data_IF_657503892733
#
_entry.id   IF_657503892733
#
_cell.length_a   1.000
_cell.length_b   1.000
_cell.length_c   1.000
_cell.angle_alpha   90.00
_cell.angle_beta   90.00
_cell.angle_gamma   90.00
#
_symmetry.space_group_name_H-M   'P 1'
#
loop_
_entity.id
_entity.type
_entity.pdbx_description
1 polymer ?
#
# COMPACT_ATOMS: atom_id res chain seq x y z
N UNK A 1 -40.50 -18.16 68.61
CA UNK A 1 -39.87 -18.48 67.52
C UNK A 1 -38.82 -17.40 67.09
N UNK A 2 -37.56 -17.79 67.91
CA UNK A 2 -36.33 -16.61 67.86
C UNK A 2 -35.57 -16.50 66.59
N UNK A 3 -35.54 -15.39 66.20
CA UNK A 3 -34.54 -15.18 64.93
C UNK A 3 -33.69 -14.85 65.34
N UNK A 4 -32.00 -15.88 64.71
CA UNK A 4 -30.74 -15.54 65.29
C UNK A 4 -30.07 -14.36 64.36
N UNK A 5 -29.18 -13.75 64.77
CA UNK A 5 -28.76 -12.35 63.36
C UNK A 5 -27.24 -12.65 63.50
N UNK A 6 -26.25 -13.63 63.09
CA UNK A 6 -24.70 -13.72 62.97
C UNK A 6 -24.58 -14.23 61.75
N UNK A 7 -24.49 -13.47 60.96
CA UNK A 7 -23.58 -13.66 59.47
C UNK A 7 -22.71 -12.76 59.06
N UNK A 8 -21.00 -13.12 59.88
CA UNK A 8 -20.06 -12.11 59.36
C UNK A 8 -19.96 -11.69 57.72
N UNK A 9 -20.21 -10.49 57.16
CA UNK A 9 -19.40 -10.61 56.11
C UNK A 9 -18.31 -10.35 55.62
N UNK A 10 -17.61 -11.56 54.48
CA UNK A 10 -16.27 -11.36 54.47
C UNK A 10 -16.29 -10.59 52.77
N UNK A 11 -15.63 -9.19 53.35
CA UNK A 11 -15.21 -8.67 52.68
C UNK A 11 -14.08 -9.16 51.42
N UNK A 12 -14.33 -9.73 50.31
CA UNK A 12 -13.20 -10.11 49.37
C UNK A 12 -12.50 -8.79 49.31
N UNK A 13 -11.31 -8.55 49.32
CA UNK A 13 -10.47 -7.69 48.87
C UNK A 13 -9.92 -8.01 47.72
N UNK A 14 -10.19 -6.64 46.77
CA UNK A 14 -9.65 -6.62 45.27
C UNK A 14 -7.96 -6.34 45.13
N UNK A 15 -7.28 -7.74 45.09
CA UNK A 15 -6.54 -7.20 45.04
C UNK A 15 -5.72 -6.56 43.36
N UNK A 16 -5.69 -4.50 43.08
CA UNK A 16 -5.24 -4.30 42.21
C UNK A 16 -4.29 -5.38 41.76
N UNK A 17 -3.88 -5.73 40.71
CA UNK A 17 -2.84 -6.41 39.31
C UNK A 17 -2.89 -5.22 39.36
N UNK A 18 -1.08 -4.74 40.65
CA UNK A 18 -0.17 -3.88 39.60
C UNK A 18 0.74 -4.64 38.40
N UNK A 19 0.38 -4.16 37.29
CA UNK A 19 1.33 -4.67 35.96
C UNK A 19 2.35 -3.86 36.12
N UNK A 20 3.80 -5.20 36.33
CA UNK A 20 4.99 -4.86 36.51
C UNK A 20 5.55 -3.35 35.73
N UNK A 21 6.13 -2.55 36.35
CA UNK A 21 6.39 -1.18 35.59
C UNK A 21 7.83 -1.39 34.10
N UNK A 22 8.09 -2.77 34.62
CA UNK A 22 9.03 -2.95 33.14
C UNK A 22 8.11 -2.61 31.94
N UNK A 23 6.90 -3.72 31.99
CA UNK A 23 6.29 -3.64 30.59
C UNK A 23 5.48 -2.54 30.32
N UNK A 24 5.41 -1.71 31.14
CA UNK A 24 4.79 -0.02 30.94
C UNK A 24 6.02 1.09 29.94
N UNK A 25 7.05 0.92 30.69
CA UNK A 25 8.24 1.29 29.90
C UNK A 25 8.80 0.78 28.52
N UNK A 26 8.53 -0.64 28.57
CA UNK A 26 8.47 -1.69 27.32
C UNK A 26 7.51 -0.57 26.22
N UNK A 27 6.34 -0.60 26.62
CA UNK A 27 5.18 0.05 25.72
C UNK A 27 5.80 1.10 25.31
N UNK A 28 6.06 2.37 26.07
CA UNK A 28 6.23 3.71 26.01
C UNK A 28 7.81 4.26 25.33
N UNK A 29 8.35 2.83 25.20
CA UNK A 29 9.85 2.57 24.27
C UNK A 29 9.26 2.16 22.88
N UNK A 30 8.77 0.86 22.70
CA UNK A 30 8.44 1.07 21.65
C UNK A 30 7.88 1.87 20.55
N UNK A 31 6.66 2.18 21.35
CA UNK A 31 5.59 3.49 20.84
C UNK A 31 6.36 4.98 20.52
N UNK A 32 7.41 5.10 21.20
CA UNK A 32 8.66 6.34 20.73
C UNK A 32 9.59 5.93 19.77
N UNK A 33 9.62 4.59 19.63
CA UNK A 33 10.69 3.70 18.34
C UNK A 33 9.78 4.18 16.69
N UNK A 34 8.70 4.17 17.16
CA UNK A 34 7.31 3.85 15.87
C UNK A 34 7.11 5.73 15.22
N UNK A 35 7.81 6.52 16.11
CA UNK A 35 7.36 8.12 15.80
C UNK A 35 8.29 8.74 15.05
N UNK A 36 9.34 7.69 14.87
CA UNK A 36 10.85 8.20 13.97
C UNK A 36 10.25 7.71 12.19
N UNK A 37 8.78 7.69 12.04
CA UNK A 37 8.41 7.58 10.89
C UNK A 37 8.40 8.51 10.24
N UNK A 38 8.77 9.35 9.52
CA UNK A 38 9.40 10.57 9.10
C UNK A 38 7.98 10.93 8.40
N UNK A 39 6.66 11.74 9.05
CA UNK A 39 5.39 12.14 8.74
C UNK A 39 5.71 12.95 7.28
N UNK A 40 5.46 12.55 6.34
CA UNK A 40 4.91 13.51 5.13
C UNK A 40 4.34 15.21 5.54
N UNK A 41 4.81 16.00 5.25
CA UNK A 41 4.64 17.56 5.45
C UNK A 41 3.15 17.50 5.64
N UNK A 42 2.22 17.85 5.89
CA UNK A 42 1.26 18.69 5.81
C UNK A 42 0.81 20.14 4.97
N UNK A 43 -0.59 20.48 4.19
CA UNK A 43 -0.35 21.36 3.21
C UNK A 43 -0.24 20.80 2.02
N UNK A 44 0.05 19.49 1.54
CA UNK A 44 1.11 19.33 0.29
C UNK A 44 0.33 19.25 -1.07
N UNK A 45 -1.17 19.69 -0.72
CA UNK A 45 -1.75 19.69 -1.87
C UNK A 45 -2.13 21.56 -2.23
N UNK A 46 -1.20 21.97 -1.62
CA UNK A 46 -1.18 23.50 -2.46
C UNK A 46 -1.26 23.85 -3.62
N UNK A 47 -1.41 24.24 -4.54
CA UNK A 47 -0.80 23.92 -5.95
C UNK A 47 0.18 25.31 -5.86
N UNK A 48 1.54 24.72 -6.89
CA UNK A 48 2.47 25.95 -6.99
C UNK A 48 2.03 26.62 -8.84
N UNK A 49 2.77 27.49 -8.31
CA UNK A 49 3.21 27.82 -9.89
C UNK A 49 3.75 27.58 -10.69
N UNK A 50 4.05 27.24 -12.08
CA UNK A 50 4.83 27.26 -12.77
C UNK A 50 5.44 25.66 -12.75
N UNK A 51 6.08 25.46 -13.60
CA UNK A 51 6.82 24.09 -13.90
C UNK A 51 8.40 24.12 -13.72
N UNK A 52 9.08 22.83 -13.67
CA UNK A 52 10.18 22.98 -13.30
C UNK A 52 10.84 22.62 -15.23
N UNK A 53 12.00 22.70 -15.93
CA UNK A 53 12.61 22.24 -16.78
C UNK A 53 12.63 20.49 -16.54
N UNK A 54 12.59 19.59 -17.39
CA UNK A 54 12.65 18.18 -17.28
C UNK A 54 11.65 17.66 -15.91
N UNK A 55 10.92 18.25 -15.29
CA UNK A 55 10.02 18.09 -15.08
C UNK A 55 8.49 17.30 -15.38
N UNK A 56 8.06 15.87 -15.22
CA UNK A 56 7.18 14.90 -15.34
C UNK A 56 5.82 15.34 -14.57
N UNK A 57 4.59 15.15 -15.36
CA UNK A 57 3.19 15.80 -14.58
C UNK A 57 2.55 14.52 -14.75
N UNK A 58 2.03 14.23 -13.51
CA UNK A 58 0.84 13.08 -13.70
C UNK A 58 -0.26 13.52 -12.85
N UNK A 59 -1.33 13.20 -14.07
CA UNK A 59 -2.76 13.44 -13.52
C UNK A 59 -3.80 13.03 -13.52
N UNK A 60 -4.26 12.72 -11.95
CA UNK A 60 -4.89 11.32 -11.66
C UNK A 60 -6.15 11.74 -11.20
N UNK A 61 -7.39 11.28 -10.91
CA UNK A 61 -8.53 10.97 -10.68
C UNK A 61 -8.49 10.48 -8.78
N UNK A 62 -8.92 11.67 -7.82
CA UNK A 62 -9.36 11.20 -6.47
C UNK A 62 -10.49 10.86 -5.92
N UNK A 63 -10.75 9.59 -5.87
CA UNK A 63 -12.19 9.37 -5.71
C UNK A 63 -12.27 8.81 -3.86
N UNK A 64 -13.06 9.38 -2.78
CA UNK A 64 -12.88 9.56 -1.09
C UNK A 64 -14.45 9.66 -0.62
N UNK A 65 -14.26 9.13 0.28
CA UNK A 65 -15.09 9.19 1.74
C UNK A 65 -14.65 9.75 2.48
N UNK A 66 -13.83 10.48 2.32
CA UNK A 66 -13.28 11.52 3.40
C UNK A 66 -14.41 12.59 3.55
N UNK A 67 -14.18 13.66 4.57
CA UNK A 67 -14.68 15.45 4.34
C UNK A 67 -14.03 16.03 4.14
N UNK A 68 -14.31 17.00 3.32
CA UNK A 68 -13.87 18.41 2.95
C UNK A 68 -13.25 18.48 4.14
N UNK A 69 -11.84 18.60 4.21
CA UNK A 69 -10.87 19.73 4.69
C UNK A 69 -11.24 21.31 4.74
N UNK A 70 -10.99 22.00 5.81
CA UNK A 70 -11.10 22.99 5.87
C UNK A 70 -10.08 23.93 5.50
N UNK A 71 -8.91 23.59 5.91
CA UNK A 71 -7.71 23.61 4.81
C UNK A 71 -7.32 23.51 3.82
N UNK A 72 -7.47 24.39 2.53
CA UNK A 72 -7.21 24.17 1.21
C UNK A 72 -6.14 23.29 0.48
N UNK A 73 -4.94 23.40 1.51
CA UNK A 73 -3.86 22.58 1.45
C UNK A 73 -4.12 21.05 1.83
N UNK A 74 -5.18 21.25 2.95
CA UNK A 74 -5.17 19.36 2.96
C UNK A 74 -6.53 18.84 1.85
N UNK A 75 -7.21 19.17 1.28
CA UNK A 75 -8.72 19.15 0.14
C UNK A 75 -9.20 18.14 1.07
N UNK A 76 -9.10 17.39 1.42
CA UNK A 76 -9.87 16.28 2.01
C UNK A 76 -9.44 15.89 3.71
N UNK A 77 -9.74 16.08 4.98
CA UNK A 77 -9.31 15.56 6.16
C UNK A 77 -9.49 14.13 6.30
N UNK A 78 -8.83 14.11 7.76
CA UNK A 78 -8.67 11.99 8.12
C UNK A 78 -10.54 12.04 8.81
N UNK A 79 -11.40 12.81 8.25
CA UNK A 79 -12.61 12.85 9.35
C UNK A 79 -13.11 11.80 7.78
N UNK A 80 -15.00 11.29 8.34
CA UNK A 80 -15.69 10.63 7.24
C UNK A 80 -16.86 11.34 6.63
N UNK A 81 -16.76 11.40 5.21
CA UNK A 81 -17.59 12.40 4.92
C UNK A 81 -18.80 11.79 4.64
N UNK A 82 -18.94 10.65 4.11
CA UNK A 82 -19.84 9.28 4.14
C UNK A 82 -20.21 9.10 2.42
N UNK A 83 -20.46 10.05 1.64
CA UNK A 83 -20.50 10.21 -0.15
C UNK A 83 -19.20 9.75 -0.59
N UNK A 84 -19.11 9.25 -2.10
CA UNK A 84 -18.62 8.83 -2.72
C UNK A 84 -17.90 10.48 -3.18
N UNK A 85 -16.84 11.19 -3.51
CA UNK A 85 -16.72 12.60 -3.87
C UNK A 85 -15.33 12.49 -4.22
N UNK A 86 -15.54 12.79 -5.51
CA UNK A 86 -13.88 13.17 -6.29
C UNK A 86 -13.32 14.87 -6.81
N UNK A 87 -11.95 14.25 -6.96
CA UNK A 87 -11.07 15.68 -7.02
C UNK A 87 -10.14 15.07 -8.10
N UNK A 88 -9.61 15.84 -9.15
CA UNK A 88 -8.49 15.80 -10.09
C UNK A 88 -7.52 16.30 -9.57
N UNK A 89 -5.88 15.86 -8.95
CA UNK A 89 -5.13 16.37 -8.43
C UNK A 89 -3.68 16.09 -9.44
N UNK A 90 -3.08 17.19 -9.96
CA UNK A 90 -1.96 16.58 -11.19
C UNK A 90 -0.81 17.13 -10.01
N UNK A 91 0.00 15.92 -10.22
CA UNK A 91 1.22 15.94 -9.48
C UNK A 91 2.58 16.26 -10.17
N UNK A 92 3.61 17.55 -10.32
CA UNK A 92 4.98 18.15 -11.06
C UNK A 92 5.81 16.88 -9.96
N UNK A 93 5.99 16.32 -10.76
CA UNK A 93 7.47 15.39 -10.35
C UNK A 93 8.63 15.79 -10.71
N UNK A 94 10.06 16.18 -9.83
CA UNK A 94 10.87 16.54 -10.05
C UNK A 94 12.00 15.90 -10.95
N UNK A 95 13.16 16.34 -12.22
CA UNK A 95 13.20 15.50 -13.01
C UNK A 95 14.20 14.73 -12.39
N UNK A 96 14.42 13.22 -13.20
CA UNK A 96 14.92 12.13 -12.31
C UNK A 96 16.53 12.25 -12.29
N UNK A 97 16.83 13.04 -12.72
CA UNK A 97 18.72 13.48 -12.25
C UNK A 97 18.74 14.37 -11.17
N UNK A 98 17.69 14.86 -10.54
CA UNK A 98 17.52 15.19 -8.30
C UNK A 98 16.88 14.20 -8.09
N UNK A 99 16.59 13.06 -8.23
CA UNK A 99 15.53 12.02 -7.80
C UNK A 99 16.22 10.60 -7.56
N UNK A 100 16.06 9.89 -6.77
CA UNK A 100 16.17 8.71 -6.81
C UNK A 100 14.74 7.86 -7.00
N UNK A 101 14.79 6.75 -7.85
CA UNK A 101 13.24 6.07 -8.21
C UNK A 101 12.88 5.16 -6.71
N UNK A 102 11.52 5.31 -6.19
CA UNK A 102 11.46 4.64 -4.96
C UNK A 102 10.79 5.45 -3.89
N UNK A 103 12.00 6.38 -4.09
CA UNK A 103 11.70 7.62 -3.02
C UNK A 103 10.96 8.95 -3.67
N UNK A 104 9.95 9.49 -2.75
CA UNK A 104 9.26 10.96 -2.98
C UNK A 104 10.20 11.98 -2.40
N UNK A 105 10.43 12.94 -3.22
CA UNK A 105 11.23 13.86 -2.83
C UNK A 105 10.19 14.90 -1.63
N UNK A 106 10.26 14.70 -0.60
CA UNK A 106 8.93 15.69 0.45
C UNK A 106 10.08 17.13 0.39
N UNK A 107 9.06 18.19 0.04
CA UNK A 107 8.92 19.65 0.26
C UNK A 107 9.09 19.51 1.46
N UNK A 108 10.70 20.01 1.87
CA UNK A 108 10.79 20.52 3.41
C UNK A 108 9.82 21.47 4.09
N UNK A 109 9.28 22.25 2.88
CA UNK A 109 8.36 23.60 2.91
C UNK A 109 6.92 23.70 2.06
N UNK A 110 5.54 22.91 2.49
CA UNK A 110 4.73 23.12 1.26
C UNK A 110 4.73 24.38 0.98
N UNK A 111 4.13 24.95 0.01
CA UNK A 111 4.31 23.52 -1.92
C UNK A 111 5.61 23.16 -1.80
N UNK A 112 6.95 23.54 -1.85
CA UNK A 112 7.74 23.35 -2.12
C UNK A 112 8.54 24.25 -3.73
N UNK A 113 9.51 23.20 -4.09
CA UNK A 113 10.16 23.86 -5.18
C UNK A 113 10.30 22.51 -6.62
N UNK A 114 9.17 22.58 -7.70
CA UNK A 114 9.13 21.63 -8.17
C UNK A 114 10.22 21.47 -9.26
N UNK A 115 11.45 22.15 -8.60
CA UNK A 115 12.81 21.69 -9.66
C UNK A 115 13.57 20.11 -8.52
N UNK A 116 12.97 20.17 -7.14
CA UNK A 116 13.57 19.30 -6.97
C UNK A 116 12.60 18.22 -5.88
N UNK A 117 11.17 18.93 -5.37
CA UNK A 117 10.35 18.58 -4.92
C UNK A 117 8.82 17.48 -5.42
N UNK A 118 8.40 16.73 -5.22
CA UNK A 118 7.35 16.62 -5.65
C UNK A 118 6.52 17.94 -5.06
N UNK A 119 5.64 18.17 -5.79
CA UNK A 119 4.35 19.64 -5.78
C UNK A 119 3.08 19.26 -6.62
N UNK A 120 1.97 19.94 -5.95
CA UNK A 120 0.93 19.73 -6.89
C UNK A 120 0.92 20.96 -7.56
N UNK A 121 0.63 20.83 -9.17
CA UNK A 121 0.57 21.50 -9.89
C UNK A 121 -0.82 22.14 -10.16
N UNK A 122 -2.27 21.40 -9.77
CA UNK A 122 -3.43 21.68 -9.55
C UNK A 122 -3.56 20.96 -9.17
N UNK A 123 -5.10 21.20 -8.62
CA UNK A 123 -6.20 20.80 -7.29
C UNK A 123 -7.47 21.00 -8.10
N UNK A 124 -8.75 20.44 -8.58
CA UNK A 124 -10.26 20.69 -8.78
C UNK A 124 -11.02 20.25 -7.86
N UNK A 125 -11.85 19.92 -7.08
CA UNK A 125 -13.00 19.38 -6.71
C UNK A 125 -14.04 19.04 -8.12
N UNK A 126 -14.59 18.17 -8.36
CA UNK A 126 -15.24 17.63 -9.15
C UNK A 126 -16.51 17.15 -8.81
N UNK A 127 -17.58 17.05 -9.52
CA UNK A 127 -19.07 16.43 -8.92
C UNK A 127 -18.97 15.17 -10.10
N UNK A 128 -19.94 14.46 -9.89
CA UNK A 128 -19.70 12.88 -10.63
C UNK A 128 -19.39 13.12 -12.02
N UNK A 129 -20.57 13.90 -12.79
CA UNK A 129 -20.63 14.19 -13.90
C UNK A 129 -19.10 14.76 -14.61
N UNK A 130 -18.55 15.68 -13.89
CA UNK A 130 -17.34 16.23 -14.23
C UNK A 130 -16.11 15.09 -14.15
N UNK A 131 -16.19 14.13 -12.91
CA UNK A 131 -15.65 12.95 -12.81
C UNK A 131 -15.41 12.31 -14.09
N UNK A 132 -16.77 11.85 -14.44
CA UNK A 132 -17.17 11.03 -16.02
C UNK A 132 -16.11 11.50 -17.14
N UNK A 133 -17.04 13.00 -17.18
CA UNK A 133 -15.96 13.53 -18.47
C UNK A 133 -14.96 13.37 -18.42
N UNK A 134 -14.30 13.37 -17.05
CA UNK A 134 -12.36 13.10 -16.90
C UNK A 134 -11.96 11.84 -17.13
N UNK A 135 -12.56 10.84 -16.80
CA UNK A 135 -12.39 9.43 -17.49
C UNK A 135 -13.01 9.48 -19.11
N UNK A 136 -13.82 9.58 -19.73
CA UNK A 136 -14.07 10.02 -21.05
C UNK A 136 -13.06 10.48 -21.73
N UNK A 137 -12.45 11.30 -21.02
CA UNK A 137 -11.17 12.06 -21.79
C UNK A 137 -9.99 10.97 -22.04
N UNK A 138 -9.83 10.21 -21.44
CA UNK A 138 -8.82 9.29 -21.12
C UNK A 138 -8.76 8.06 -22.36
N UNK A 139 -10.11 7.61 -22.84
CA UNK A 139 -10.07 6.87 -23.45
C UNK A 139 -11.56 6.89 -24.59
N UNK A 140 -12.00 5.95 -25.58
CA UNK A 140 -12.78 5.85 -26.20
C UNK A 140 -13.08 4.00 -26.14
N UNK A 141 -14.37 3.77 -26.48
CA UNK A 141 -15.08 2.51 -26.41
C UNK A 141 -14.58 1.70 -27.99
N UNK A 142 -13.48 2.43 -28.77
CA UNK A 142 -12.34 2.41 -29.71
C UNK A 142 -11.38 2.45 -29.45
N UNK A 143 -10.87 2.82 -28.27
CA UNK A 143 -9.52 3.22 -27.92
C UNK A 143 -9.18 3.28 -26.33
N UNK A 144 -9.47 1.75 -25.82
CA UNK A 144 -9.61 1.87 -24.72
C UNK A 144 -8.57 1.77 -23.79
N UNK A 145 -8.38 2.01 -22.74
CA UNK A 145 -7.29 2.22 -21.86
C UNK A 145 -7.90 1.64 -20.46
N UNK A 146 -6.12 1.01 -19.63
CA UNK A 146 -6.14 0.36 -18.54
C UNK A 146 -6.19 1.24 -16.98
N UNK A 147 -7.35 1.14 -16.59
CA UNK A 147 -7.25 1.57 -15.19
C UNK A 147 -6.27 1.15 -13.92
N UNK A 148 -5.25 1.94 -13.32
CA UNK A 148 -4.79 1.36 -12.12
C UNK A 148 -5.64 2.40 -10.89
N UNK A 149 -6.09 1.35 -9.88
CA UNK A 149 -6.66 1.89 -8.58
C UNK A 149 -5.72 1.64 -7.65
N UNK A 150 -5.23 2.61 -6.88
CA UNK A 150 -4.33 2.68 -5.54
C UNK A 150 -4.83 2.94 -4.50
N UNK A 151 -5.27 1.97 -3.60
CA UNK A 151 -5.83 1.86 -1.82
C UNK A 151 -4.58 2.38 -1.29
N UNK A 152 -4.29 3.42 -0.31
CA UNK A 152 -3.58 3.36 0.42
C UNK A 152 -4.42 2.57 2.03
N UNK A 153 -2.80 2.65 2.63
CA UNK A 153 -2.59 1.82 4.21
C UNK A 153 -3.65 2.57 4.98
N UNK A 154 -3.08 2.25 6.60
CA UNK A 154 -3.31 2.67 7.80
C UNK A 154 -2.59 4.16 8.12
N UNK A 155 -3.02 5.23 9.11
CA UNK A 155 -1.74 6.37 9.07
C UNK A 155 -1.71 6.69 8.00
N UNK A 156 -2.52 7.41 7.19
CA UNK A 156 -2.00 8.12 5.82
C UNK A 156 -2.88 9.62 5.33
N UNK A 157 -2.48 10.25 5.16
CA UNK A 157 -3.31 11.43 4.44
C UNK A 157 -3.34 12.08 3.52
N UNK A 158 -4.05 12.27 2.55
CA UNK A 158 -4.38 12.44 1.44
C UNK A 158 -3.15 13.11 0.42
N UNK A 159 -2.51 13.74 1.33
CA UNK A 159 -1.61 14.18 0.46
C UNK A 159 -0.46 13.32 0.06
N UNK A 160 -0.10 12.51 1.38
CA UNK A 160 0.85 11.42 1.21
C UNK A 160 0.53 10.45 -0.04
N UNK A 161 -0.64 9.79 0.36
CA UNK A 161 -1.69 9.15 -0.73
C UNK A 161 -1.01 9.26 -2.54
N UNK A 162 -1.53 10.83 -2.30
CA UNK A 162 -1.47 11.07 -3.49
C UNK A 162 0.24 11.18 -3.69
N UNK A 163 1.43 11.77 -3.52
CA UNK A 163 2.44 11.76 -3.50
C UNK A 163 3.16 10.54 -4.27
N UNK A 164 2.34 9.16 -2.98
CA UNK A 164 3.16 7.94 -2.81
C UNK A 164 2.49 7.50 -4.07
N UNK A 165 1.69 7.51 -4.76
CA UNK A 165 0.78 7.21 -5.89
C UNK A 165 1.46 7.72 -6.88
N UNK A 166 1.66 8.73 -7.39
CA UNK A 166 2.11 9.91 -7.99
C UNK A 166 3.56 9.23 -8.72
N UNK A 167 4.50 8.61 -7.34
CA UNK A 167 5.91 8.11 -7.49
C UNK A 167 5.71 6.85 -7.85
N UNK A 168 4.44 5.88 -7.68
CA UNK A 168 5.01 4.60 -8.35
C UNK A 168 4.00 4.69 -9.64
N UNK A 169 3.55 5.29 -10.05
CA UNK A 169 3.01 5.18 -11.48
C UNK A 169 4.28 5.74 -12.04
N UNK A 170 5.26 6.84 -11.96
CA UNK A 170 5.82 7.39 -12.95
C UNK A 170 7.12 6.40 -12.77
N UNK A 171 7.32 5.74 -11.71
CA UNK A 171 8.75 5.04 -11.60
C UNK A 171 8.47 3.59 -12.11
N UNK A 172 7.23 3.47 -12.69
CA UNK A 172 7.02 2.33 -12.74
C UNK A 172 6.40 2.05 -14.52
N UNK A 173 6.77 3.51 -15.08
CA UNK A 173 6.60 4.04 -16.27
C UNK A 173 5.60 3.46 -17.02
N UNK A 174 4.42 3.57 -16.22
CA UNK A 174 3.31 2.59 -16.79
C UNK A 174 2.07 3.72 -17.31
N UNK A 175 2.11 2.98 -18.32
CA UNK A 175 0.76 3.33 -19.25
C UNK A 175 -0.63 3.58 -18.87
N UNK A 176 -1.00 3.56 -17.57
CA UNK A 176 -2.15 3.71 -17.25
C UNK A 176 -3.06 5.00 -17.31
N UNK A 177 -4.39 4.82 -16.62
CA UNK A 177 -5.04 6.00 -16.12
C UNK A 177 -4.94 5.65 -14.54
N UNK A 178 -4.55 6.60 -13.92
CA UNK A 178 -4.43 6.65 -12.17
C UNK A 178 -5.60 7.03 -11.50
N UNK A 179 -6.37 6.33 -10.54
CA UNK A 179 -7.10 6.48 -9.95
C UNK A 179 -7.00 6.20 -8.02
N UNK A 180 -6.37 7.16 -7.29
CA UNK A 180 -6.31 7.15 -6.18
C UNK A 180 -7.72 6.59 -5.31
N UNK A 181 -8.40 5.70 -4.81
CA UNK A 181 -9.45 5.45 -3.84
C UNK A 181 -8.50 6.11 -2.74
N UNK A 182 -9.06 7.43 -1.93
CA UNK A 182 -8.41 7.16 -0.44
C UNK A 182 -9.68 7.48 0.68
N UNK A 183 -9.70 6.82 1.44
CA UNK A 183 -10.53 6.46 2.57
C UNK A 183 -10.59 7.28 4.02
N UNK A 184 -11.20 7.42 4.82
CA UNK A 184 -10.31 8.18 6.30
C UNK A 184 -9.90 8.06 6.95
N UNK A 185 -8.66 7.95 6.88
CA UNK A 185 -7.25 7.83 7.84
C UNK A 185 -7.26 9.09 8.45
N UNK A 186 -7.04 9.19 10.01
CA UNK A 186 -6.27 10.50 10.71
C UNK A 186 -4.87 10.70 10.51
N UNK A 187 -3.88 9.77 9.65
CA UNK A 187 -2.48 10.55 9.60
C UNK A 187 -2.16 9.83 11.09
N UNK A 188 -2.67 8.92 12.46
CA UNK A 188 -1.89 8.94 13.25
C UNK A 188 -2.06 7.37 13.46
N UNK A 189 -0.60 7.28 14.26
CA UNK A 189 -0.30 5.98 14.80
C UNK A 189 -1.24 5.34 15.92
N UNK A 190 -2.24 6.24 16.65
CA UNK A 190 -3.15 6.38 17.69
C UNK A 190 -4.62 5.99 16.62
N UNK A 191 -4.40 6.09 15.82
CA UNK A 191 -6.01 6.23 14.95
C UNK A 191 -6.32 4.61 14.55
N UNK A 192 -5.69 3.99 15.12
CA UNK A 192 -6.01 2.50 14.22
C UNK A 192 -7.59 1.65 13.82
N UNK A 193 -8.04 1.97 15.24
CA UNK A 193 -9.67 1.31 15.37
C UNK A 193 -10.21 2.36 14.80
N UNK A 194 -9.89 3.67 14.88
CA UNK A 194 -10.65 4.65 14.00
C UNK A 194 -10.41 4.32 12.28
N UNK A 195 -9.05 4.20 11.70
CA UNK A 195 -8.95 3.79 10.77
C UNK A 195 -9.78 2.15 9.84
N UNK A 196 -10.03 1.49 10.63
CA UNK A 196 -10.01 0.11 9.89
C UNK A 196 -11.39 0.25 10.53
N UNK A 197 -12.41 0.76 11.00
CA UNK A 197 -13.75 1.15 10.71
C UNK A 197 -14.36 2.27 9.75
N UNK A 198 -13.45 3.09 9.58
CA UNK A 198 -13.21 3.83 8.32
C UNK A 198 -13.40 3.43 7.14
N UNK A 199 -12.29 1.77 6.97
CA UNK A 199 -12.01 1.26 5.98
C UNK A 199 -12.94 0.50 5.82
N UNK A 200 -13.79 -0.32 6.76
CA UNK A 200 -14.85 -1.30 6.54
C UNK A 200 -16.32 -0.01 5.85
N UNK A 201 -16.70 1.17 6.49
CA UNK A 201 -17.68 2.09 6.15
C UNK A 201 -17.28 2.54 4.75
N UNK A 202 -15.91 2.32 4.18
CA UNK A 202 -15.19 2.85 2.79
C UNK A 202 -15.68 1.84 1.76
N UNK A 203 -16.33 0.93 2.18
CA UNK A 203 -16.40 -0.56 1.02
C UNK A 203 -17.97 0.24 0.14
N UNK A 204 -18.95 0.45 0.67
CA UNK A 204 -19.75 0.58 -0.11
C UNK A 204 -19.73 1.73 -1.94
N UNK A 205 -18.95 2.63 -0.93
CA UNK A 205 -18.28 3.92 -2.14
C UNK A 205 -17.22 3.11 -2.99
N UNK A 206 -16.29 2.29 -2.57
CA UNK A 206 -15.31 1.85 -3.28
C UNK A 206 -16.12 0.99 -4.48
N UNK A 207 -16.76 0.02 -3.54
CA UNK A 207 -17.97 -1.08 -4.50
C UNK A 207 -18.81 0.38 -6.12
N UNK A 208 -18.98 1.45 -5.77
CA UNK A 208 -19.77 2.08 -6.61
C UNK A 208 -18.68 2.84 -7.15
N UNK A 209 -17.83 3.11 -6.73
CA UNK A 209 -16.37 3.65 -7.52
C UNK A 209 -16.43 2.39 -8.96
N UNK A 210 -16.26 0.88 -8.57
CA UNK A 210 -15.84 -0.10 -9.30
C UNK A 210 -16.93 -0.25 -10.33
N UNK A 211 -18.00 -0.27 -10.29
CA UNK A 211 -18.86 -0.74 -10.94
C UNK A 211 -19.20 0.91 -12.08
N UNK A 212 -19.01 1.52 -11.82
CA UNK A 212 -18.98 3.18 -12.93
C UNK A 212 -17.46 2.70 -13.93
N UNK A 213 -16.49 2.23 -13.08
CA UNK A 213 -15.42 1.88 -14.22
C UNK A 213 -15.93 0.72 -14.85
N UNK A 214 -16.47 -0.68 -14.57
CA UNK A 214 -16.83 -1.46 -14.68
C UNK A 214 -18.10 -1.58 -16.08
N UNK A 215 -18.93 -0.36 -15.70
CA UNK A 215 -19.44 -0.04 -16.33
C UNK A 215 -19.41 0.94 -18.02
N UNK A 216 -18.22 1.22 -17.54
CA UNK A 216 -17.29 1.82 -18.91
C UNK A 216 -17.03 1.45 -20.16
N UNK A 217 -17.38 1.84 -21.75
CA UNK A 217 -17.24 0.66 -22.53
C UNK A 217 -15.48 1.15 -22.41
N UNK A 218 -15.14 2.46 -22.04
CA UNK A 218 -13.61 2.74 -22.59
C UNK A 218 -12.58 2.19 -21.70
N UNK A 219 -12.68 1.65 -20.83
CA UNK A 219 -12.15 0.87 -19.50
C UNK A 219 -11.88 -0.34 -20.60
N UNK A 220 -10.95 -0.65 -20.52
CA UNK A 220 -10.26 -2.48 -20.47
C UNK A 220 -10.07 -2.93 -19.87
N UNK A 221 -9.53 -2.83 -18.84
CA UNK A 221 -9.16 -3.68 -17.60
C UNK A 221 -9.03 -2.82 -16.36
N UNK A 222 -9.72 -3.01 -15.18
CA UNK A 222 -9.28 -2.78 -13.95
C UNK A 222 -8.23 -3.21 -12.86
N UNK A 223 -6.75 -2.90 -12.44
CA UNK A 223 -5.91 -3.53 -11.80
C UNK A 223 -5.83 -2.50 -10.67
N UNK A 224 -5.98 -3.35 -9.80
CA UNK A 224 -5.95 -2.80 -8.18
C UNK A 224 -4.44 -3.49 -7.37
N UNK A 225 -4.54 -2.29 -6.97
CA UNK A 225 -3.10 -1.79 -5.82
C UNK A 225 -3.24 -1.63 -4.66
N UNK A 226 -3.48 -2.28 -3.93
CA UNK A 226 -3.79 -2.27 -1.85
C UNK A 226 -2.42 -2.21 -1.13
N UNK A 227 -2.71 -1.10 -0.37
CA UNK A 227 -1.46 -1.33 0.66
C UNK A 227 -2.02 -1.71 1.58
N UNK A 228 -1.35 -2.46 2.84
CA UNK A 228 -1.80 -2.29 4.22
C UNK A 228 -3.30 -2.68 4.55
N UNK A 229 -3.53 -1.88 5.27
CA UNK A 229 -4.70 -1.80 5.78
C UNK A 229 -5.95 -1.92 4.43
N UNK A 230 -5.51 -1.05 3.56
CA UNK A 230 -6.14 -1.18 2.39
C UNK A 230 -6.27 -2.30 1.50
N UNK A 231 -5.94 -3.43 1.67
CA UNK A 231 -6.34 -4.78 1.37
C UNK A 231 -7.29 -5.00 2.25
N UNK A 232 -7.24 -5.10 2.86
CA UNK A 232 -8.82 -5.32 3.81
C UNK A 232 -10.13 -4.79 3.26
N UNK A 233 -10.24 -3.58 2.92
CA UNK A 233 -11.23 -2.50 2.46
C UNK A 233 -11.01 -2.92 0.89
N UNK A 234 -10.31 -3.35 0.10
CA UNK A 234 -10.39 -4.08 -1.29
C UNK A 234 -10.88 -5.58 -1.04
N UNK A 235 -10.24 -6.36 -0.48
CA UNK A 235 -10.86 -7.94 -0.50
C UNK A 235 -12.01 -8.04 0.10
N UNK A 236 -12.86 -7.12 0.95
CA UNK A 236 -13.97 -7.11 1.47
C UNK A 236 -14.78 -6.47 0.30
N UNK A 237 -14.74 -4.97 -0.52
CA UNK A 237 -15.50 -4.89 -1.13
C UNK A 237 -15.58 -6.32 -2.44
N UNK A 238 -14.61 -6.75 -2.74
CA UNK A 238 -14.46 -7.93 -4.08
C UNK A 238 -15.50 -8.81 -3.37
N UNK A 239 -15.17 -9.37 -2.25
CA UNK A 239 -16.18 -10.27 -1.81
C UNK A 239 -17.59 -9.97 -1.78
N UNK A 240 -17.66 -8.39 -1.35
CA UNK A 240 -19.53 -8.51 -1.27
C UNK A 240 -19.70 -7.91 -2.85
N UNK A 241 -18.80 -7.46 -4.09
CA UNK A 241 -19.28 -7.88 -5.49
C UNK A 241 -19.75 -8.73 -5.59
N UNK A 242 -18.94 -10.09 -5.30
CA UNK A 242 -19.57 -11.11 -5.80
C UNK A 242 -20.64 -11.96 -4.92
N UNK A 243 -20.76 -11.65 -3.57
CA UNK A 243 -22.31 -11.85 -3.00
C UNK A 243 -23.06 -11.70 -3.93
N UNK A 244 -23.28 -10.29 -4.12
CA UNK A 244 -24.29 -9.27 -5.21
C UNK A 244 -24.78 -9.75 -6.38
N UNK A 245 -23.79 -10.22 -7.05
CA UNK A 245 -23.63 -10.25 -8.47
C UNK A 245 -23.25 -11.61 -8.71
N UNK A 246 -23.21 -12.57 -8.01
CA UNK A 246 -22.50 -14.16 -8.12
C UNK A 246 -21.27 -14.25 -8.25
N UNK A 247 -20.39 -13.21 -8.99
CA UNK A 247 -18.88 -12.70 -9.34
C UNK A 247 -17.62 -12.02 -9.56
N UNK A 248 -17.04 -11.85 -8.97
CA UNK A 248 -16.07 -10.20 -9.20
C UNK A 248 -16.44 -10.18 -10.84
N UNK A 249 -16.46 -9.17 -11.09
CA UNK A 249 -16.46 -8.69 -12.49
C UNK A 249 -15.33 -9.00 -13.16
N UNK A 250 -15.28 -9.37 -14.67
CA UNK A 250 -14.24 -9.76 -15.14
C UNK A 250 -13.27 -8.60 -15.66
N UNK A 251 -13.62 -7.38 -16.07
CA UNK A 251 -12.75 -6.24 -16.04
C UNK A 251 -11.85 -5.60 -14.58
N UNK A 252 -12.08 -6.26 -13.40
CA UNK A 252 -11.30 -6.48 -12.64
C UNK A 252 -10.11 -7.32 -12.52
N UNK A 253 -9.00 -7.61 -13.49
CA UNK A 253 -8.09 -8.41 -13.83
C UNK A 253 -7.39 -8.76 -12.89
N UNK A 254 -6.40 -7.78 -12.18
CA UNK A 254 -5.67 -7.98 -11.34
C UNK A 254 -5.68 -7.22 -9.91
N UNK A 255 -5.08 -8.09 -8.87
CA UNK A 255 -5.44 -7.73 -7.50
C UNK A 255 -4.20 -7.74 -6.83
N UNK A 256 -3.21 -6.93 -6.51
CA UNK A 256 -1.90 -6.54 -6.47
C UNK A 256 -1.97 -6.47 -4.49
N UNK A 257 -1.82 -7.21 -3.66
CA UNK A 257 -1.67 -6.99 -2.29
C UNK A 257 0.20 -6.51 -1.34
N UNK A 258 -0.25 -5.69 -1.39
CA UNK A 258 1.37 -4.95 -0.99
C UNK A 258 1.09 -5.16 0.74
N UNK A 259 2.11 -5.50 1.46
CA UNK A 259 2.55 -5.85 2.99
C UNK A 259 0.55 -6.02 3.80
N UNK A 260 -0.08 -6.95 3.34
CA UNK A 260 -1.70 -7.12 3.48
C UNK A 260 -1.75 -7.17 5.09
N UNK A 261 -2.47 -6.11 5.65
CA UNK A 261 -2.76 -6.22 6.98
C UNK A 261 -4.20 -6.86 7.24
N UNK A 262 -3.72 -8.19 6.82
CA UNK A 262 -5.39 -9.01 6.88
C UNK A 262 -5.01 -10.28 7.42
N UNK A 263 -5.62 -10.57 8.03
CA UNK A 263 -5.97 -12.63 8.69
C UNK A 263 -5.76 -13.47 7.07
N UNK A 264 -4.74 -14.34 7.60
CA UNK A 264 -5.07 -15.15 6.61
C UNK A 264 -5.68 -16.13 6.13
N UNK A 265 -6.38 -16.53 6.91
CA UNK A 265 -7.81 -17.72 7.73
C UNK A 265 -9.00 -16.84 6.56
N UNK A 266 -9.08 -15.21 6.74
CA UNK A 266 -9.93 -14.65 6.62
C UNK A 266 -10.21 -14.55 5.08
N UNK A 267 -8.40 -14.22 4.83
CA UNK A 267 -8.31 -13.83 3.17
C UNK A 267 -8.92 -15.52 2.01
N UNK A 268 -8.54 -16.44 2.83
CA UNK A 268 -8.70 -17.87 2.40
C UNK A 268 -10.43 -18.07 2.29
N UNK A 269 -11.35 -17.45 3.68
CA UNK A 269 -12.57 -17.42 3.62
C UNK A 269 -12.78 -16.41 2.28
N UNK A 270 -12.05 -14.94 2.13
CA UNK A 270 -12.89 -14.22 1.41
C UNK A 270 -12.93 -14.65 -0.52
N UNK A 271 -11.95 -15.96 -0.55
CA UNK A 271 -11.38 -16.15 -1.85
C UNK A 271 -12.72 -17.02 -2.50
N UNK A 272 -12.99 -18.01 -0.90
CA UNK A 272 -13.96 -18.79 -1.28
C UNK A 272 -15.49 -18.22 -1.23
N UNK A 273 -15.61 -17.25 -0.54
CA UNK A 273 -16.98 -16.27 -0.82
C UNK A 273 -16.95 -15.66 -2.14
N UNK A 274 -15.48 -15.01 -3.07
CA UNK A 274 -15.39 -14.69 -4.24
C UNK A 274 -15.43 -15.70 -5.37
N UNK A 275 -15.57 -17.12 -5.06
CA UNK A 275 -15.78 -17.58 -6.02
C UNK A 275 -15.39 -17.64 -7.30
N UNK A 276 -15.24 -18.64 -8.32
CA UNK A 276 -14.56 -18.75 -9.81
C UNK A 276 -15.59 -18.13 -10.83
N UNK A 277 -14.49 -18.02 -11.82
CA UNK A 277 -13.63 -17.07 -11.87
C UNK A 277 -12.76 -16.06 -10.94
N UNK A 278 -11.95 -15.93 -10.39
CA UNK A 278 -11.14 -14.77 -9.67
C UNK A 278 -10.32 -14.10 -10.28
N UNK A 279 -10.29 -12.84 -10.04
CA UNK A 279 -9.31 -11.29 -10.18
C UNK A 279 -7.49 -12.65 -10.63
N UNK A 280 -6.32 -12.28 -11.14
CA UNK A 280 -5.26 -12.90 -10.12
C UNK A 280 -4.75 -11.67 -9.49
N UNK A 281 -4.62 -12.92 -8.28
CA UNK A 281 -3.73 -12.32 -7.19
C UNK A 281 -2.55 -12.51 -7.07
N UNK A 282 -2.03 -11.18 -6.77
CA UNK A 282 -0.65 -11.29 -6.03
C UNK A 282 -0.10 -10.59 -4.90
N UNK A 283 0.68 -11.22 -4.41
CA UNK A 283 0.68 -11.07 -2.74
C UNK A 283 2.46 -10.60 -2.90
N UNK A 284 2.58 -9.54 -2.31
CA UNK A 284 3.96 -9.30 -1.50
C UNK A 284 4.18 -9.22 -0.03
N UNK A 285 4.86 -9.79 0.12
CA UNK A 285 4.80 -10.24 2.02
C UNK A 285 6.56 -10.36 2.25
N UNK A 286 6.40 -9.91 3.73
CA UNK A 286 7.49 -9.80 3.93
C UNK A 286 8.35 -10.14 5.75
N UNK A 287 8.25 -10.91 6.11
CA UNK A 287 8.48 -11.86 7.51
C UNK A 287 8.80 -10.54 8.73
N UNK A 288 9.73 -9.78 7.99
CA UNK A 288 10.19 -8.84 8.66
C UNK A 288 9.59 -7.72 8.51
N UNK A 289 8.70 -7.59 8.52
CA UNK A 289 7.50 -6.11 8.65
C UNK A 289 6.81 -6.10 9.72
N UNK A 290 7.76 -5.34 10.52
CA UNK A 290 7.55 -4.73 11.86
C UNK A 290 5.56 -3.69 12.42
N UNK A 291 5.44 -3.31 11.19
CA UNK A 291 4.28 -3.18 11.50
C UNK A 291 3.22 -3.76 11.70
N UNK A 292 3.04 -4.95 10.91
CA UNK A 292 2.23 -6.22 10.71
C UNK A 292 2.18 -6.95 12.00
N UNK A 293 3.75 -7.24 12.41
CA UNK A 293 4.22 -7.86 13.84
C UNK A 293 3.54 -6.91 14.63
N UNK A 294 3.17 -5.29 14.94
CA UNK A 294 2.30 -4.99 15.64
C UNK A 294 1.27 -4.95 15.77
N UNK A 295 0.36 -5.35 14.50
CA UNK A 295 -0.89 -5.19 14.19
C UNK A 295 -1.66 -6.72 14.58
N UNK A 296 -0.28 -7.73 14.14
CA UNK A 296 -0.95 -9.11 14.99
C UNK A 296 -1.25 -9.12 16.59
N UNK A 297 -0.15 -8.19 17.18
CA UNK A 297 -0.17 -8.29 18.88
C UNK A 297 -1.00 -7.57 19.57
N UNK A 298 -1.62 -6.94 18.78
CA UNK A 298 -2.83 -5.52 19.20
C UNK A 298 -4.02 -6.33 19.08
N UNK A 299 -3.98 -7.55 18.05
CA UNK A 299 -5.53 -8.25 17.70
C UNK A 299 -5.85 -9.64 18.27
N UNK A 300 -4.42 -10.03 18.72
CA UNK A 300 -4.25 -11.25 19.17
C UNK A 300 -4.36 -12.84 18.53
N UNK A 301 -4.33 -12.12 17.08
CA UNK A 301 -4.39 -13.12 16.04
C UNK A 301 -3.15 -13.62 14.99
N UNK A 302 -3.85 -14.85 14.36
CA UNK A 302 -2.70 -15.70 14.00
C UNK A 302 -2.02 -14.79 12.93
N UNK A 303 -1.10 -15.40 11.67
CA UNK A 303 -0.07 -14.50 11.07
C UNK A 303 -1.07 -13.24 9.96
N UNK A 304 -0.48 -12.26 10.09
CA UNK A 304 -1.19 -11.63 8.98
C UNK A 304 -0.35 -11.75 7.37
N UNK A 305 -1.37 -11.63 6.42
CA UNK A 305 -1.45 -12.20 5.20
C UNK A 305 0.31 -11.97 4.84
N UNK A 306 0.37 -10.61 4.77
CA UNK A 306 1.79 -9.77 4.34
C UNK A 306 3.33 -10.33 5.09
N UNK A 307 2.74 -11.07 6.10
CA UNK A 307 4.00 -11.37 7.08
C UNK A 307 3.99 -12.86 6.97
N UNK A 308 3.20 -13.88 6.01
CA UNK A 308 3.68 -15.10 6.14
C UNK A 308 4.71 -15.41 5.74
N UNK A 309 5.19 -16.88 5.89
CA UNK A 309 6.15 -17.48 5.13
C UNK A 309 5.87 -18.62 4.08
N UNK A 310 5.41 -17.65 2.72
CA UNK A 310 4.81 -18.62 1.67
C UNK A 310 5.48 -19.66 1.44
N UNK A 311 6.38 -20.04 1.87
CA UNK A 311 7.63 -21.59 1.80
C UNK A 311 6.73 -22.82 2.83
N UNK A 312 5.78 -22.19 3.71
CA UNK A 312 5.69 -23.13 4.87
C UNK A 312 4.29 -23.29 4.72
N UNK A 313 4.10 -24.54 5.03
CA UNK A 313 2.49 -25.14 5.02
C UNK A 313 1.95 -24.54 6.72
N UNK A 314 0.16 -23.93 6.15
CA UNK A 314 0.00 -24.32 5.13
C UNK A 314 -0.86 -23.36 4.45
N UNK A 315 0.56 -22.32 4.40
CA UNK A 315 0.09 -21.64 3.18
C UNK A 315 0.65 -21.57 1.78
N UNK A 316 1.91 -22.29 1.61
CA UNK A 316 2.31 -22.65 0.39
C UNK A 316 0.91 -23.61 -0.35
N UNK A 317 0.74 -24.76 0.17
CA UNK A 317 -0.60 -25.14 -0.41
C UNK A 317 -1.61 -24.30 -0.48
N UNK A 318 -2.48 -23.66 0.00
CA UNK A 318 -3.68 -22.61 0.35
C UNK A 318 -3.66 -21.70 -0.78
N UNK A 319 -2.41 -20.84 -0.90
CA UNK A 319 -1.96 -19.90 -2.03
C UNK A 319 -2.10 -20.76 -3.43
N UNK A 320 -1.04 -21.64 -3.53
CA UNK A 320 -1.00 -23.00 -4.61
C UNK A 320 -2.50 -23.42 -5.35
N UNK A 321 -3.59 -23.37 -4.40
CA UNK A 321 -4.63 -24.36 -4.81
C UNK A 321 -5.48 -22.68 -5.42
N UNK A 322 -5.03 -21.36 -5.08
CA UNK A 322 -6.16 -20.67 -5.77
C UNK A 322 -4.89 -19.88 -6.28
N UNK A 323 -3.82 -20.26 -7.09
CA UNK A 323 -3.23 -19.67 -8.07
C UNK A 323 -2.30 -18.58 -7.92
N UNK A 324 -2.66 -17.55 -6.60
CA UNK A 324 -1.93 -17.26 -5.70
C UNK A 324 -0.51 -16.80 -6.59
N UNK A 325 -0.03 -15.72 -7.65
CA UNK A 325 1.62 -15.16 -7.47
C UNK A 325 1.89 -14.44 -6.38
N UNK A 326 3.25 -14.89 -5.53
CA UNK A 326 3.61 -14.37 -4.29
C UNK A 326 4.83 -14.04 -4.25
N UNK A 327 5.41 -13.15 -3.85
CA UNK A 327 7.32 -12.27 -3.81
C UNK A 327 7.38 -12.07 -2.27
N UNK A 328 8.16 -12.76 -1.95
CA UNK A 328 9.08 -12.80 -0.78
C UNK A 328 9.70 -11.45 -0.80
N UNK A 329 9.50 -10.37 -0.31
CA UNK A 329 10.71 -9.19 -0.14
C UNK A 329 11.50 -9.29 1.49
N UNK A 330 11.71 -10.29 1.97
CA UNK A 330 12.50 -10.23 3.21
C UNK A 330 13.49 -9.95 2.80
N UNK A 331 13.93 -10.37 2.29
CA UNK A 331 15.66 -10.27 2.01
C UNK A 331 15.84 -8.80 1.40
N UNK A 332 15.10 -8.13 0.91
CA UNK A 332 15.11 -6.68 0.05
C UNK A 332 15.04 -5.52 1.53
N UNK A 333 15.98 -4.90 1.05
CA UNK A 333 16.91 -3.80 1.97
C UNK A 333 15.44 -2.51 1.52
N UNK A 334 15.25 -1.77 2.71
CA UNK A 334 14.41 -0.69 2.57
C UNK A 334 15.10 0.40 3.56
N UNK A 335 14.78 2.05 3.69
CA UNK A 335 15.07 2.75 4.20
C UNK A 335 13.48 2.62 5.24
N UNK A 336 12.82 2.55 5.20
CA UNK A 336 11.59 1.91 6.39
C UNK A 336 12.27 1.58 7.39
N UNK A 337 12.13 2.01 8.51
CA UNK A 337 12.60 1.53 9.69
C UNK A 337 11.61 0.18 10.11
N UNK A 338 10.29 0.24 10.03
CA UNK A 338 9.48 -0.76 10.21
C UNK A 338 9.36 -1.51 8.89
N UNK A 339 10.02 -1.39 7.66
CA UNK A 339 10.15 -2.54 6.49
C UNK A 339 8.40 -2.83 6.13
N UNK A 340 7.63 -1.86 6.29
CA UNK A 340 6.50 -1.80 5.64
C UNK A 340 6.06 -1.40 4.62
N UNK A 341 7.14 -0.23 3.72
CA UNK A 341 6.66 0.12 2.50
C UNK A 341 7.94 -0.23 1.38
N UNK A 342 8.81 -1.70 1.88
CA UNK A 342 9.34 -2.06 0.63
C UNK A 342 9.13 -2.40 -0.48
N UNK A 343 7.52 -2.85 -0.67
CA UNK A 343 6.89 -2.81 -2.47
C UNK A 343 7.31 -1.68 -3.42
N UNK A 344 6.98 -0.34 -2.01
CA UNK A 344 6.38 0.76 -2.45
C UNK A 344 8.49 1.91 -3.42
N UNK A 345 9.39 1.16 -2.02
CA UNK A 345 10.68 1.64 -2.23
C UNK A 345 11.80 1.16 -2.98
N UNK A 346 11.01 -0.26 -3.19
CA UNK A 346 12.22 -1.17 -4.32
C UNK A 346 12.31 -0.26 -5.55
N UNK A 347 13.01 0.08 -6.29
CA UNK A 347 12.95 0.52 -8.04
C UNK A 347 12.79 -1.04 -8.70
N UNK A 348 13.33 -1.84 -7.95
CA UNK A 348 13.27 -3.43 -9.01
C UNK A 348 11.76 -3.63 -8.91
N UNK A 349 11.20 -3.56 -7.92
CA UNK A 349 9.51 -4.01 -7.60
C UNK A 349 8.72 -3.10 -8.24
N UNK A 350 8.81 -2.02 -8.27
CA UNK A 350 8.26 -0.82 -8.86
C UNK A 350 8.45 -0.59 -10.25
N UNK A 351 9.08 -0.75 -11.10
CA UNK A 351 9.82 -1.52 -12.77
C UNK A 351 8.99 -2.90 -12.65
N UNK A 352 8.96 -3.88 -12.27
CA UNK A 352 8.27 -5.06 -11.99
C UNK A 352 6.47 -4.84 -12.32
N UNK A 353 6.39 -4.01 -11.23
CA UNK A 353 4.55 -3.43 -11.43
C UNK A 353 4.00 -3.00 -13.08
N UNK A 354 5.38 -1.75 -12.88
CA UNK A 354 4.86 -1.31 -14.45
C UNK A 354 4.92 -2.59 -16.02
N UNK A 355 6.10 -3.77 -15.97
CA UNK A 355 6.07 -4.28 -16.77
C UNK A 355 4.93 -5.29 -16.43
N UNK A 356 4.33 -5.35 -15.82
CA UNK A 356 3.21 -6.09 -15.75
C UNK A 356 1.97 -5.46 -16.00
N UNK A 357 1.73 -4.62 -15.70
CA UNK A 357 0.76 -3.50 -16.09
C UNK A 357 1.06 -2.97 -17.86
N UNK A 358 2.15 -3.04 -17.99
CA UNK A 358 2.40 -2.80 -19.85
C UNK A 358 2.00 -3.84 -20.37
N UNK A 359 2.52 -5.19 -20.03
CA UNK A 359 2.55 -7.05 -20.75
C UNK A 359 1.10 -7.31 -20.09
N UNK A 360 0.21 -7.30 -19.65
CA UNK A 360 -1.02 -8.14 -19.40
C UNK A 360 -0.47 -9.53 -19.41
N UNK A 361 0.77 -10.16 -19.19
CA UNK A 361 1.31 -11.24 -19.11
C UNK A 361 1.17 -11.26 -17.54
N UNK A 362 1.17 -12.77 -17.54
CA UNK A 362 1.33 -13.69 -15.99
C UNK A 362 2.77 -13.77 -15.86
N UNK A 363 2.88 -13.29 -13.95
CA UNK A 363 3.90 -13.00 -13.64
C UNK A 363 4.66 -14.14 -13.23
N UNK A 364 4.31 -16.14 -13.79
CA UNK A 364 5.04 -16.86 -13.91
C UNK A 364 6.40 -17.05 -14.88
N UNK A 365 5.78 -16.10 -15.86
CA UNK A 365 7.12 -16.01 -16.65
C UNK A 365 8.01 -15.10 -16.27
N UNK A 366 8.32 -14.26 -15.37
CA UNK A 366 8.46 -12.91 -14.90
C UNK A 366 9.51 -13.38 -13.59
N UNK A 367 8.71 -14.91 -12.49
CA UNK A 367 9.64 -15.12 -11.57
C UNK A 367 11.25 -15.61 -11.94
N UNK A 368 10.76 -16.25 -12.75
CA UNK A 368 12.01 -17.03 -12.85
C UNK A 368 13.12 -15.56 -13.24
N UNK A 369 12.84 -14.74 -14.01
CA UNK A 369 13.93 -13.72 -14.59
C UNK A 369 14.25 -12.74 -13.54
N UNK A 370 13.73 -12.41 -12.33
CA UNK A 370 13.71 -11.53 -11.32
C UNK A 370 14.88 -12.49 -10.32
N UNK A 371 13.91 -13.66 -9.92
CA UNK A 371 15.06 -14.13 -9.05
C UNK A 371 16.67 -14.95 -9.79
N UNK A 372 16.65 -15.20 -10.79
CA UNK A 372 17.79 -15.27 -11.65
C UNK A 372 18.47 -13.68 -11.80
N UNK A 373 17.89 -12.46 -12.04
CA UNK A 373 18.62 -11.10 -11.59
C UNK A 373 18.88 -11.02 -10.45
N UNK A 374 18.15 -11.51 -9.38
CA UNK A 374 18.99 -10.76 -7.80
C UNK A 374 20.06 -11.51 -7.76
N UNK A 375 19.78 -13.21 -8.14
CA UNK A 375 20.87 -14.19 -7.97
C UNK A 375 22.25 -13.96 -9.01
N UNK A 376 21.79 -13.33 -9.80
CA UNK A 376 22.85 -12.84 -10.68
C UNK A 376 24.03 -12.05 -10.61
N UNK A 377 23.06 -10.59 -9.88
CA UNK A 377 23.38 -9.91 -8.91
C UNK A 377 24.66 -10.33 -7.38
N UNK A 378 23.70 -10.82 -6.63
CA UNK A 378 24.36 -11.46 -5.48
C UNK A 378 25.78 -12.63 -6.29
N UNK A 379 25.65 -13.48 -7.18
CA UNK A 379 26.88 -14.23 -7.73
C UNK A 379 27.84 -13.45 -8.18
N UNK A 380 27.25 -12.34 -8.99
CA UNK A 380 28.73 -11.48 -9.33
C UNK A 380 29.24 -10.37 -7.76
N UNK A 381 28.68 -10.52 -6.84
CA UNK A 381 29.06 -9.80 -5.65
C UNK A 381 29.76 -11.02 -5.25
N UNK A 382 29.40 -11.53 -5.20
CA UNK A 382 30.36 -13.06 -4.32
C UNK A 382 31.54 -12.95 -5.01
N UNK A 383 31.33 -13.34 -6.30
CA UNK A 383 32.42 -13.50 -7.74
C UNK A 383 33.31 -12.76 -7.62
N UNK A 384 32.93 -11.30 -7.23
CA UNK A 384 33.86 -10.20 -7.04
C UNK A 384 34.75 -10.05 -5.53
N UNK A 385 34.65 -10.75 -4.67
CA UNK A 385 35.34 -11.09 -3.21
C UNK A 385 35.96 -11.86 -3.37
N UNK A 386 35.48 -13.22 -4.10
CA UNK A 386 36.48 -14.03 -4.30
C UNK A 386 37.86 -13.94 -5.19
N UNK A 387 37.76 -13.40 -6.29
CA UNK A 387 38.50 -12.63 -7.31
C UNK A 387 39.39 -11.48 -6.74
N UNK A 388 39.24 -10.78 -5.41
CA UNK A 388 40.35 -10.07 -5.02
C UNK A 388 40.42 -10.34 -3.49
N UNK A 389 40.11 -11.40 -3.41
CA UNK A 389 40.68 -12.65 -2.38
C UNK A 389 41.67 -13.38 -2.75
N UNK A 390 41.45 -13.85 -4.40
CA UNK A 390 42.45 -15.03 -5.21
C UNK A 390 43.83 -13.73 -5.46
N UNK A 391 43.33 -12.72 -5.53
CA UNK A 391 44.39 -11.67 -5.99
C UNK A 391 45.41 -10.97 -4.69
N UNK A 392 44.51 -11.06 -3.39
CA UNK A 392 45.68 -10.58 -2.60
C UNK A 392 46.33 -11.64 -1.80
N UNK A 393 46.06 -13.19 -2.40
CA UNK A 393 46.44 -13.99 -1.69
C UNK A 393 47.78 -14.27 -2.50
N UNK A 394 47.94 -13.87 -3.87
CA UNK A 394 49.46 -14.29 -4.52
C UNK A 394 50.68 -13.66 -4.05
N UNK A 395 51.52 -14.26 -3.76
CA UNK A 395 53.08 -13.40 -3.16
C UNK A 395 53.58 -13.11 -4.61
N UNK A 396 54.36 -12.03 -4.61
CA UNK A 396 55.04 -11.03 -5.66
C UNK A 396 56.10 -12.24 -5.77
N UNK A 397 56.33 -13.13 -6.60
CA UNK A 397 57.95 -14.13 -7.03
C UNK A 397 58.64 -12.93 -7.33
N UNK A 398 59.18 -12.61 -6.59
CA UNK A 398 61.17 -11.80 -6.89
C UNK A 398 61.53 -12.38 -7.89
N UNK A 399 61.31 -12.16 -8.86
CA UNK A 399 62.86 -12.56 -9.79
C UNK A 399 63.93 -12.12 -9.64
N UNK A 400 65.42 -12.93 -9.33
CA UNK A 400 66.79 -12.64 -9.15
C UNK A 400 67.57 -12.69 -10.68
N UNK A 401 67.40 -11.95 -10.78
CA UNK A 401 68.95 -11.51 -11.56
C UNK A 401 68.62 -10.49 -11.98
#
# INVERSE_FOLDING_TARGET
MTFNPDRVSRRRSIRSICLPSARRTLCLVFALGLASCDSAPENLLLPVSGTAPGASALDMLVATTRRSATDPGDLFSGERGGALTFANVVVSIPPDSVRAAGDVQWPSRPPGNPATDFVTAKVNRLDPEAARAWLDSRGTAASRHRVLIFVHGYNTRVGDAVFRFAQLVHDADATVTPILFTWPSRGSVFAYGYDRESASLSRDAFEQLLNMLVDDPAVESIDILAHSMGNFLALETLRQMALRHGHVPPKISDVMLAAPDVDADAFQSDLTDMGHPLPRFTLFASRDDRALALSSWFWGSDARLGAIDPKVEPYKSRLAAENVSVFDLTDIQSTDAANHYKFLQSPELVRLVGDRLASGQTLSDFRQSIVDRLLARTANGVGALERAVEQAETPAVQNPL
#
